data_IF_616732295737
#
_entry.id   IF_616732295737
#
_cell.length_a   1.000
_cell.length_b   1.000
_cell.length_c   1.000
_cell.angle_alpha   90.00
_cell.angle_beta   90.00
_cell.angle_gamma   90.00
#
_symmetry.space_group_name_H-M   'P 1'
#
loop_
_entity.id
_entity.type
_entity.pdbx_description
1 polymer ?
#
# COMPACT_ATOMS: atom_id res chain seq x y z
N UNK A 1 0.01 23.55 -0.59
CA UNK A 1 -0.22 22.18 -1.90
C UNK A 1 -1.58 21.90 -2.01
N UNK A 2 -1.08 21.09 -3.60
CA UNK A 2 -2.34 20.43 -4.57
C UNK A 2 -2.46 18.82 -3.47
N UNK A 3 -3.94 18.65 -3.59
CA UNK A 3 -4.19 17.39 -2.69
C UNK A 3 -5.54 16.86 -3.74
N UNK A 4 -5.50 15.12 -4.03
CA UNK A 4 -6.87 14.92 -4.21
C UNK A 4 -7.82 14.83 -3.02
N UNK A 5 -8.56 15.35 -3.19
CA UNK A 5 -9.61 15.98 -2.26
C UNK A 5 -11.02 14.60 -2.32
N UNK A 6 -11.61 13.80 -1.29
CA UNK A 6 -12.57 13.13 -2.15
C UNK A 6 -14.17 14.26 -1.27
N UNK A 7 -14.63 15.07 -1.68
CA UNK A 7 -15.92 16.30 -1.74
C UNK A 7 -16.97 15.57 -1.47
N UNK A 8 -17.38 13.89 -1.21
CA UNK A 8 -18.46 13.42 -1.11
C UNK A 8 -18.75 11.64 -1.51
N UNK A 9 -19.19 10.81 -0.77
CA UNK A 9 -18.96 9.53 -1.64
C UNK A 9 -19.67 9.28 -2.88
N UNK A 10 -19.39 7.99 -3.35
CA UNK A 10 -19.58 7.79 -4.39
C UNK A 10 -19.05 7.53 -5.75
N UNK A 11 -19.33 8.31 -6.83
CA UNK A 11 -18.55 7.86 -8.16
C UNK A 11 -17.55 9.17 -8.07
N UNK A 12 -16.54 8.84 -9.28
CA UNK A 12 -15.00 9.55 -9.26
C UNK A 12 -15.51 10.66 -9.32
N UNK A 13 -16.58 11.60 -10.06
CA UNK A 13 -16.94 12.77 -9.49
C UNK A 13 -16.88 13.16 -8.32
N UNK A 14 -16.87 13.19 -7.43
CA UNK A 14 -16.69 13.17 -5.92
C UNK A 14 -15.16 13.33 -5.40
N UNK A 15 -14.08 13.26 -6.69
CA UNK A 15 -12.54 13.21 -6.19
C UNK A 15 -12.40 13.91 -7.25
N UNK A 16 -12.10 15.41 -6.94
CA UNK A 16 -11.42 16.37 -6.90
C UNK A 16 -9.78 17.43 -6.58
N UNK A 17 -8.80 17.76 -7.63
CA UNK A 17 -7.44 18.03 -7.10
C UNK A 17 -8.19 19.45 -6.65
N UNK A 18 -8.08 19.58 -5.24
CA UNK A 18 -7.80 20.79 -4.86
C UNK A 18 -6.60 21.49 -4.14
N UNK A 19 -6.65 22.68 -3.55
CA UNK A 19 -5.21 22.95 -2.46
C UNK A 19 -6.30 23.48 -1.51
N UNK A 20 -5.39 22.70 -0.51
CA UNK A 20 -5.16 22.48 1.17
C UNK A 20 -3.66 23.26 1.82
N UNK A 21 -4.08 23.24 2.92
CA UNK A 21 -2.96 24.04 3.63
C UNK A 21 -2.27 22.76 3.97
N UNK A 22 -0.87 23.08 3.80
CA UNK A 22 0.19 22.33 4.28
C UNK A 22 0.16 21.19 5.59
N UNK A 23 0.06 20.46 5.68
CA UNK A 23 0.54 19.61 7.32
C UNK A 23 1.36 20.45 8.25
N UNK A 24 1.13 19.98 9.25
CA UNK A 24 1.45 20.73 10.51
C UNK A 24 2.56 19.75 11.07
N UNK A 25 3.87 19.33 11.47
CA UNK A 25 4.84 18.36 11.35
C UNK A 25 4.45 18.39 13.30
N UNK A 26 4.64 16.89 13.52
CA UNK A 26 4.35 16.98 15.18
C UNK A 26 5.50 15.98 15.64
N UNK A 27 5.46 15.80 16.73
CA UNK A 27 6.49 14.72 17.58
C UNK A 27 6.52 13.67 17.36
N UNK A 28 7.23 12.79 16.84
CA UNK A 28 7.59 11.46 16.29
C UNK A 28 6.89 11.46 15.10
N UNK A 29 6.56 12.40 14.19
CA UNK A 29 6.64 12.27 12.63
C UNK A 29 7.82 12.70 11.94
N UNK A 30 7.90 12.05 10.73
CA UNK A 30 8.18 13.23 9.33
C UNK A 30 7.15 13.53 8.47
N UNK A 31 7.76 15.00 7.52
CA UNK A 31 7.47 15.09 6.62
C UNK A 31 7.68 14.39 5.11
N UNK A 32 7.16 14.06 4.67
CA UNK A 32 7.40 13.55 3.05
C UNK A 32 6.97 14.23 2.23
N UNK A 33 7.77 14.43 0.55
CA UNK A 33 7.62 15.14 -0.14
C UNK A 33 7.51 14.05 -1.05
N UNK A 34 6.11 14.04 -1.46
CA UNK A 34 5.62 12.90 -2.22
C UNK A 34 6.07 12.91 -3.58
N UNK A 35 6.05 11.69 -4.34
CA UNK A 35 6.82 11.49 -5.23
C UNK A 35 6.08 10.53 -6.04
N UNK A 36 5.67 9.62 -5.31
CA UNK A 36 4.61 8.12 -6.12
C UNK A 36 3.46 8.07 -4.92
N UNK A 37 2.54 7.82 -4.88
CA UNK A 37 1.53 7.15 -4.11
C UNK A 37 0.65 6.46 -5.03
N UNK A 38 0.16 4.87 -3.45
CA UNK A 38 -0.42 3.98 -4.42
C UNK A 38 -2.08 3.96 -4.57
N UNK A 39 -2.15 3.23 -5.37
CA UNK A 39 -4.00 2.99 -5.47
C UNK A 39 -4.05 1.98 -5.17
N UNK A 40 -5.24 2.09 -4.11
CA UNK A 40 -5.81 -0.02 -3.65
C UNK A 40 -6.95 -0.20 -2.90
N UNK A 41 -7.23 -0.88 -3.21
CA UNK A 41 -8.71 -1.68 -3.27
C UNK A 41 -9.34 -0.58 -1.66
N UNK A 42 -8.54 -0.95 -0.51
CA UNK A 42 -9.58 0.55 0.58
C UNK A 42 -10.17 2.02 0.32
N UNK A 43 -8.74 2.67 -0.39
CA UNK A 43 -9.18 3.81 -1.07
C UNK A 43 -10.55 3.93 -1.90
N UNK A 44 -10.74 2.59 -2.93
CA UNK A 44 -12.25 2.68 -3.72
C UNK A 44 -13.28 2.23 -2.33
N UNK A 45 -13.31 1.51 -1.66
CA UNK A 45 -14.70 0.99 -0.51
C UNK A 45 -14.50 2.00 0.04
N UNK A 46 -13.69 2.97 0.50
CA UNK A 46 -13.50 4.51 1.73
C UNK A 46 -14.38 5.57 0.65
N UNK A 47 -13.60 5.79 -0.77
CA UNK A 47 -14.53 6.94 -1.96
C UNK A 47 -16.26 6.27 -2.08
N UNK A 48 -16.35 5.05 -1.75
CA UNK A 48 -17.59 4.89 -1.62
C UNK A 48 -18.07 4.78 -0.68
N UNK A 49 -17.63 4.85 0.58
CA UNK A 49 -18.79 4.87 1.90
C UNK A 49 -18.39 3.39 2.33
N UNK A 50 -18.23 2.81 1.90
CA UNK A 50 -18.45 1.09 2.40
C UNK A 50 -17.23 0.51 3.51
N UNK A 51 -15.99 1.11 3.73
CA UNK A 51 -14.90 0.47 4.44
C UNK A 51 -15.28 0.49 6.17
N UNK A 52 -15.24 -0.29 6.44
CA UNK A 52 -15.72 -0.69 7.79
C UNK A 52 -14.90 0.19 9.09
N UNK A 53 -13.66 0.48 8.94
CA UNK A 53 -13.20 1.43 9.44
C UNK A 53 -12.75 2.56 8.92
N UNK A 54 -13.30 3.66 8.40
CA UNK A 54 -13.23 4.96 7.99
C UNK A 54 -12.45 5.43 8.63
N UNK A 55 -11.61 6.54 8.00
CA UNK A 55 -10.51 7.65 8.74
C UNK A 55 -11.82 8.40 9.30
N UNK A 56 -11.34 8.77 11.06
CA UNK A 56 -12.03 9.71 11.48
C UNK A 56 -12.67 11.45 10.72
N UNK A 57 -12.21 11.22 9.35
CA UNK A 57 -12.14 12.60 8.75
C UNK A 57 -13.57 12.55 8.16
N UNK A 58 -14.26 13.59 8.21
CA UNK A 58 -15.80 13.81 6.87
C UNK A 58 -15.50 14.73 5.88
N UNK A 59 -16.04 14.03 4.93
CA UNK A 59 -16.00 15.05 3.51
C UNK A 59 -15.81 16.88 3.86
N UNK A 60 -15.34 17.08 3.21
CA UNK A 60 -14.06 17.09 2.44
C UNK A 60 -12.41 16.91 3.14
N UNK A 61 -12.04 15.50 2.78
CA UNK A 61 -10.94 15.12 3.11
C UNK A 61 -10.13 14.58 1.57
N UNK A 62 -8.53 14.23 2.32
CA UNK A 62 -7.78 13.87 1.08
C UNK A 62 -7.47 12.60 1.38
N UNK A 63 -7.66 11.79 0.17
CA UNK A 63 -7.33 10.13 0.42
C UNK A 63 -5.90 9.65 0.02
N UNK A 64 -5.87 8.77 0.34
CA UNK A 64 -4.81 7.88 0.31
C UNK A 64 -3.83 7.16 1.29
N UNK A 65 -3.60 6.14 1.36
CA UNK A 65 -3.10 5.27 2.28
C UNK A 65 -1.47 5.10 2.48
N UNK A 66 -0.55 5.21 1.93
CA UNK A 66 0.68 4.92 1.52
C UNK A 66 0.93 5.97 -0.25
N UNK A 67 2.08 5.94 0.40
CA UNK A 67 3.46 7.39 -0.77
C UNK A 67 4.58 6.54 -0.42
N UNK A 68 5.21 7.15 -1.58
CA UNK A 68 7.29 7.01 -1.44
C UNK A 68 7.41 8.48 -2.13
N UNK A 69 8.25 8.82 -1.32
CA UNK A 69 8.87 10.13 -1.77
C UNK A 69 10.40 10.23 -1.12
N UNK A 70 10.51 11.97 -0.77
CA UNK A 70 11.63 12.19 0.14
C UNK A 70 11.76 12.86 1.54
N UNK A 71 11.97 12.61 2.71
CA UNK A 71 11.76 13.34 3.99
C UNK A 71 12.31 15.04 4.08
N UNK A 72 11.25 15.78 3.96
CA UNK A 72 11.39 16.88 3.86
C UNK A 72 11.66 18.22 5.33
N UNK A 73 11.22 17.10 6.18
CA UNK A 73 11.51 17.55 7.79
C UNK A 73 11.25 16.67 8.63
N UNK A 74 11.64 16.77 9.86
CA UNK A 74 11.59 15.25 10.76
C UNK A 74 11.38 16.30 11.99
N UNK A 75 10.57 15.79 12.52
CA UNK A 75 9.74 16.23 14.23
C UNK A 75 10.81 15.75 15.04
N UNK A 76 10.63 16.25 16.43
CA UNK A 76 11.92 15.98 17.63
C UNK A 76 11.23 14.52 17.64
N UNK A 77 12.11 14.22 18.60
CA UNK A 77 12.46 12.46 19.12
C UNK A 77 12.12 11.77 18.11
N UNK A 78 12.50 11.92 16.83
CA UNK A 78 12.42 10.71 15.43
C UNK A 78 13.64 10.76 15.51
N UNK A 79 14.61 8.94 15.76
CA UNK A 79 15.75 8.35 15.31
C UNK A 79 15.63 7.98 14.39
N UNK A 80 16.97 8.35 13.70
CA UNK A 80 17.22 6.86 12.39
C UNK A 80 16.97 7.72 11.19
N UNK A 81 15.94 8.27 11.15
CA UNK A 81 15.52 9.38 9.66
C UNK A 81 16.02 10.17 9.61
N UNK A 82 16.27 11.08 8.48
CA UNK A 82 16.92 12.48 8.36
C UNK A 82 16.30 13.54 6.88
N UNK A 83 16.33 14.53 6.99
CA UNK A 83 15.61 15.22 5.74
C UNK A 83 16.58 14.73 4.71
N UNK A 84 16.00 14.29 2.86
CA UNK A 84 17.07 14.02 2.07
C UNK A 84 16.53 12.42 1.94
N UNK A 85 16.15 11.79 3.16
CA UNK A 85 16.15 9.95 2.79
C UNK A 85 15.17 9.91 1.80
N UNK A 86 14.97 9.13 1.21
CA UNK A 86 14.43 8.60 -0.04
C UNK A 86 13.23 7.13 1.16
N UNK A 87 12.31 7.28 1.25
CA UNK A 87 11.24 6.43 1.94
C UNK A 87 9.71 6.37 1.28
N UNK A 88 9.40 4.42 1.58
CA UNK A 88 8.10 4.74 1.52
C UNK A 88 7.46 4.79 2.79
N UNK A 89 5.70 4.98 2.63
CA UNK A 89 5.26 4.83 4.24
C UNK A 89 3.83 4.42 4.03
N UNK A 90 3.56 4.10 4.98
CA UNK A 90 2.19 3.00 5.20
C UNK A 90 1.25 4.86 5.81
N UNK A 91 0.49 4.96 5.15
CA UNK A 91 -0.10 6.56 5.90
C UNK A 91 -1.53 5.94 6.51
N UNK A 92 -2.22 6.59 7.55
CA UNK A 92 -3.64 6.68 7.83
C UNK A 92 -4.46 7.38 6.90
N UNK A 93 -3.89 8.13 6.34
CA UNK A 93 -4.84 8.86 5.05
C UNK A 93 -3.77 9.94 4.70
N UNK A 94 -4.37 10.84 3.58
CA UNK A 94 -3.73 11.95 3.19
C UNK A 94 -2.88 11.86 1.93
N UNK A 95 -2.06 10.61 1.95
CA UNK A 95 -0.82 10.01 0.87
C UNK A 95 -0.96 10.44 -0.45
N UNK A 96 -2.50 11.12 -0.70
CA UNK A 96 -2.76 11.61 -2.19
C UNK A 96 -2.58 13.57 -2.68
N UNK A 97 -1.24 13.85 -1.94
CA UNK A 97 -0.84 15.26 -1.76
C UNK A 97 0.69 15.47 -1.94
N UNK A 98 0.89 16.76 -2.34
CA UNK A 98 2.18 16.64 -2.58
C UNK A 98 2.92 16.42 -1.22
N UNK A 99 2.55 16.77 -0.33
CA UNK A 99 3.11 16.65 1.29
C UNK A 99 2.52 15.74 2.00
N UNK A 100 2.59 15.10 3.00
CA UNK A 100 2.04 14.40 4.26
C UNK A 100 3.06 14.25 5.23
N UNK A 101 2.31 14.32 6.52
CA UNK A 101 3.16 13.55 7.51
C UNK A 101 2.56 12.14 7.90
N UNK A 102 3.96 11.88 8.61
CA UNK A 102 3.63 10.36 9.09
C UNK A 102 4.25 9.77 10.17
N UNK A 103 4.01 9.44 10.91
CA UNK A 103 4.59 8.83 12.21
C UNK A 103 5.83 7.63 11.91
N UNK A 104 7.11 8.58 12.54
CA UNK A 104 8.43 7.66 11.89
C UNK A 104 8.45 6.24 11.38
N UNK A 105 7.38 5.57 13.03
CA UNK A 105 7.41 4.02 13.01
C UNK A 105 6.87 3.56 11.61
N UNK A 106 5.88 4.12 10.68
CA UNK A 106 5.75 3.42 9.75
C UNK A 106 6.37 4.29 7.66
N UNK A 107 7.52 4.82 8.63
CA UNK A 107 8.32 5.08 7.63
C UNK A 107 9.47 4.44 7.52
N UNK A 108 9.65 3.72 6.06
CA UNK A 108 11.03 2.67 5.67
C UNK A 108 11.73 3.53 4.52
N UNK A 109 13.12 3.03 4.66
CA UNK A 109 14.18 3.67 4.01
C UNK A 109 13.98 2.88 2.19
N UNK A 110 13.78 3.26 1.56
CA UNK A 110 13.51 2.73 0.57
C UNK A 110 15.44 2.14 -0.24
N UNK A 111 15.64 1.41 -0.64
CA UNK A 111 17.04 1.44 -1.76
C UNK A 111 17.63 2.65 -2.94
N UNK A 112 18.28 2.51 -2.87
CA UNK A 112 19.34 4.12 -3.45
C UNK A 112 18.46 3.67 -5.26
N UNK A 113 18.37 2.72 -5.88
CA UNK A 113 17.96 1.95 -7.04
C UNK A 113 16.68 1.94 -7.34
N UNK A 114 16.00 1.50 -6.14
CA UNK A 114 14.38 1.52 -6.25
C UNK A 114 13.81 2.87 -7.00
N UNK A 115 12.99 2.85 -7.75
CA UNK A 115 11.61 3.97 -8.09
C UNK A 115 11.13 4.10 -6.53
N UNK A 116 10.12 5.62 -6.79
CA UNK A 116 9.04 5.41 -5.90
C UNK A 116 7.84 5.08 -6.61
N UNK A 117 7.53 5.43 -7.75
CA UNK A 117 6.72 3.93 -8.12
C UNK A 117 6.95 2.43 -7.58
N UNK A 118 8.22 1.97 -7.95
CA UNK A 118 8.19 0.56 -7.34
C UNK A 118 8.24 0.81 -5.71
N UNK A 119 8.73 1.34 -5.08
CA UNK A 119 8.46 1.69 -3.49
C UNK A 119 6.84 1.35 -3.26
N UNK A 120 6.50 2.35 -4.01
CA UNK A 120 4.27 1.93 -3.30
C UNK A 120 3.69 1.07 -4.18
N UNK A 121 4.14 0.42 -5.24
CA UNK A 121 3.68 -0.85 -5.65
C UNK A 121 3.90 -2.43 -4.95
N UNK A 122 4.84 -1.79 -3.55
CA UNK A 122 6.06 -2.82 -2.38
C UNK A 122 4.50 -2.64 -1.37
N UNK A 123 4.76 -1.30 -0.85
CA UNK A 123 4.17 -1.13 0.14
C UNK A 123 3.32 -1.67 1.29
N UNK A 124 2.26 -1.25 0.88
CA UNK A 124 1.06 -1.77 1.18
C UNK A 124 0.94 -3.03 0.56
N UNK A 125 0.75 -3.68 -0.54
CA UNK A 125 0.55 -5.08 -0.50
C UNK A 125 1.53 -6.03 -0.37
N UNK A 126 2.76 -6.14 0.00
CA UNK A 126 3.74 -7.08 0.82
C UNK A 126 3.42 -7.02 2.46
N UNK A 127 3.71 -5.19 2.54
CA UNK A 127 3.19 -5.51 4.58
C UNK A 127 1.82 -6.42 4.84
N UNK A 128 0.87 -5.97 4.15
CA UNK A 128 -0.19 -6.96 3.95
C UNK A 128 0.09 -8.88 3.79
N UNK A 129 0.15 -8.97 2.80
CA UNK A 129 1.05 -10.43 2.05
C UNK A 129 1.86 -10.88 3.56
N UNK A 130 2.45 -10.10 3.64
CA UNK A 130 3.55 -10.83 5.01
C UNK A 130 2.87 -10.99 6.47
N UNK A 131 2.00 -10.07 6.80
CA UNK A 131 1.19 -10.15 8.08
C UNK A 131 0.35 -11.57 8.15
N UNK A 132 -0.82 -11.96 6.97
CA UNK A 132 -1.43 -12.83 6.09
C UNK A 132 -0.56 -14.24 5.98
N UNK A 133 1.01 -14.41 5.36
CA UNK A 133 1.40 -15.58 5.26
C UNK A 133 2.20 -16.22 6.47
N UNK A 134 3.10 -14.82 7.23
CA UNK A 134 3.39 -15.67 8.30
C UNK A 134 2.98 -15.20 10.08
N UNK A 135 2.43 -14.60 10.00
CA UNK A 135 1.86 -13.99 11.24
C UNK A 135 0.46 -14.44 11.65
N UNK A 136 -0.51 -14.71 10.36
CA UNK A 136 -1.68 -15.80 10.54
C UNK A 136 -0.91 -17.09 10.59
N UNK A 137 -1.04 -16.97 8.93
CA UNK A 137 -0.95 -18.22 8.76
C UNK A 137 -0.28 -19.29 8.94
N UNK A 138 0.96 -18.35 9.64
CA UNK A 138 2.14 -19.08 10.30
C UNK A 138 3.08 -19.92 8.67
N UNK A 139 3.05 -19.69 7.75
CA UNK A 139 3.61 -20.98 6.72
C UNK A 139 4.95 -21.35 7.03
N UNK A 140 5.04 -22.32 6.86
CA UNK A 140 5.93 -23.50 6.76
C UNK A 140 6.74 -24.34 5.64
N UNK A 141 7.82 -24.36 5.87
CA UNK A 141 8.35 -25.80 4.50
C UNK A 141 7.74 -26.84 4.78
N UNK A 142 7.53 -27.58 2.99
CA UNK A 142 6.59 -28.59 2.78
C UNK A 142 5.26 -28.45 2.88
N UNK A 143 4.78 -26.92 3.30
CA UNK A 143 3.05 -26.88 3.29
C UNK A 143 2.30 -26.43 2.06
N UNK A 144 1.17 -26.24 1.66
CA UNK A 144 0.47 -26.01 0.27
C UNK A 144 -0.22 -24.57 0.84
N UNK A 145 -0.71 -23.41 0.41
CA UNK A 145 -0.86 -22.08 0.06
C UNK A 145 -1.55 -21.98 -0.65
N UNK A 146 -3.20 -21.80 -0.58
CA UNK A 146 -4.05 -21.72 -1.43
C UNK A 146 -4.51 -19.99 -1.60
N UNK A 147 -4.21 -19.26 -2.50
CA UNK A 147 -4.01 -17.96 -2.93
C UNK A 147 -5.03 -17.50 -3.74
N UNK A 148 -6.14 -16.71 -3.12
CA UNK A 148 -7.82 -15.92 -3.86
C UNK A 148 -7.08 -15.47 -4.71
N UNK A 149 -7.31 -14.82 -5.80
CA UNK A 149 -6.99 -14.08 -6.58
C UNK A 149 -5.69 -13.36 -6.94
N UNK A 150 -4.88 -14.44 -7.05
CA UNK A 150 -3.12 -14.48 -7.46
C UNK A 150 -3.16 -13.51 -8.77
N UNK A 151 -3.84 -12.92 -9.10
CA UNK A 151 -3.28 -11.61 -9.93
C UNK A 151 -3.40 -10.82 -9.54
N UNK A 152 -3.98 -10.43 -8.60
CA UNK A 152 -3.89 -8.82 -7.76
C UNK A 152 -3.14 -8.50 -7.07
N UNK A 153 -3.06 -7.50 -6.65
CA UNK A 153 -1.44 -6.70 -6.01
C UNK A 153 -0.93 -7.94 -4.56
N UNK A 154 -1.87 -7.43 -3.82
CA UNK A 154 -1.75 -8.64 -2.63
C UNK A 154 -1.74 -10.34 -2.85
N UNK A 155 -2.39 -10.67 -3.87
CA UNK A 155 -2.02 -12.02 -3.96
C UNK A 155 -1.07 -12.64 -5.13
N UNK A 156 -0.06 -11.72 -5.45
CA UNK A 156 1.14 -11.55 -6.42
C UNK A 156 2.08 -11.67 -5.40
N UNK A 157 1.99 -10.82 -4.22
CA UNK A 157 3.17 -10.64 -3.15
C UNK A 157 2.89 -11.64 -1.90
N UNK A 158 1.84 -12.20 -1.75
CA UNK A 158 1.60 -13.48 -1.57
C UNK A 158 2.81 -14.55 -1.90
N UNK A 159 2.37 -14.85 -3.15
CA UNK A 159 3.04 -15.66 -4.32
C UNK A 159 4.40 -16.00 -4.10
N UNK A 160 5.07 -14.59 -3.69
CA UNK A 160 6.39 -14.28 -4.21
C UNK A 160 6.97 -14.66 -2.73
N UNK A 161 6.21 -13.71 -1.91
CA UNK A 161 6.73 -14.31 -0.65
C UNK A 161 6.68 -15.77 0.01
N UNK A 162 5.71 -16.31 -0.82
CA UNK A 162 5.64 -18.01 -0.27
C UNK A 162 6.71 -18.87 -0.89
N UNK A 163 7.45 -18.58 -2.06
CA UNK A 163 8.26 -18.86 -2.42
C UNK A 163 9.79 -18.74 -1.85
N UNK A 164 9.74 -17.72 -0.24
CA UNK A 164 10.68 -17.71 0.49
C UNK A 164 10.92 -18.95 1.27
N UNK A 165 10.35 -19.64 1.59
CA UNK A 165 9.73 -20.79 2.39
C UNK A 165 10.22 -21.93 1.19
N UNK A 166 11.17 -22.83 2.46
CA UNK A 166 11.36 -24.16 1.54
C UNK A 166 10.31 -24.70 1.46
N UNK A 167 10.38 -25.53 -0.27
CA UNK A 167 9.59 -26.32 -0.47
C UNK A 167 7.95 -26.17 -0.52
N UNK A 168 7.27 -24.95 -0.46
CA UNK A 168 5.86 -24.90 -0.40
C UNK A 168 5.61 -24.89 -1.62
N UNK A 169 4.38 -25.34 -1.85
CA UNK A 169 3.19 -25.98 -3.18
C UNK A 169 2.62 -24.48 -2.95
N UNK A 170 2.29 -23.52 -4.40
CA UNK A 170 1.24 -22.12 -4.15
C UNK A 170 0.63 -22.62 -5.33
N UNK A 171 -0.86 -22.94 -4.83
CA UNK A 171 -2.18 -22.25 -5.92
C UNK A 171 -2.98 -21.66 -5.79
N UNK A 172 -3.11 -20.57 -7.11
CA UNK A 172 -3.71 -19.54 -7.05
C UNK A 172 -4.93 -19.93 -7.60
N UNK A 173 -5.96 -18.72 -7.70
CA UNK A 173 -7.08 -19.09 -8.51
C UNK A 173 -6.89 -17.09 -9.15
N UNK A 174 -6.72 -17.19 -10.35
CA UNK A 174 -7.52 -16.01 -10.87
C UNK A 174 -8.14 -16.14 -12.57
N UNK A 175 -8.58 -15.38 -12.89
CA UNK A 175 -9.28 -15.40 -14.08
C UNK A 175 -8.61 -15.68 -15.62
N UNK A 176 -8.84 -16.80 -16.19
CA UNK A 176 -8.30 -17.15 -17.38
C UNK A 176 -7.05 -16.15 -18.27
N UNK A 177 -7.67 -15.22 -18.85
CA UNK A 177 -6.89 -14.07 -19.40
C UNK A 177 -5.64 -13.29 -18.75
N UNK A 178 -5.27 -13.60 -17.57
CA UNK A 178 -4.32 -13.54 -16.32
C UNK A 178 -3.04 -14.50 -16.27
N UNK A 179 -3.90 -15.57 -17.18
CA UNK A 179 -2.89 -16.74 -16.53
C UNK A 179 -1.20 -16.85 -17.06
N UNK A 180 -1.28 -16.08 -18.23
CA UNK A 180 -0.21 -16.17 -19.12
C UNK A 180 1.07 -15.29 -17.81
N UNK A 181 0.65 -13.98 -17.47
CA UNK A 181 1.29 -13.03 -16.87
C UNK A 181 1.77 -13.38 -15.67
N UNK A 182 1.08 -14.88 -14.92
CA UNK A 182 1.43 -14.90 -13.30
C UNK A 182 1.97 -16.22 -13.27
N UNK A 183 3.52 -15.78 -12.76
CA UNK A 183 4.48 -16.78 -13.06
C UNK A 183 4.91 -17.34 -11.25
N UNK A 184 4.14 -17.22 -10.28
CA UNK A 184 4.91 -17.11 -8.78
C UNK A 184 3.74 -18.49 -8.25
N UNK A 185 3.03 -19.17 -9.42
CA UNK A 185 2.73 -20.20 -8.60
C UNK A 185 3.01 -21.76 -8.94
N UNK A 186 2.89 -22.48 -8.39
CA UNK A 186 2.62 -24.14 -8.76
C UNK A 186 1.42 -24.61 -10.00
N UNK A 187 0.40 -24.54 -9.13
CA UNK A 187 -0.88 -24.21 -10.37
C UNK A 187 -1.41 -23.20 -10.37
N UNK A 188 -2.34 -23.25 -11.38
CA UNK A 188 -3.05 -21.36 -11.56
C UNK A 188 -4.77 -22.46 -12.13
N UNK A 189 -5.88 -21.80 -10.79
CA UNK A 189 -6.88 -22.57 -11.35
C UNK A 189 -8.02 -21.30 -11.94
N UNK A 190 -8.62 -21.33 -12.83
CA UNK A 190 -9.69 -20.33 -13.66
C UNK A 190 -10.73 -20.04 -13.12
N UNK A 191 -10.71 -18.94 -11.63
CA UNK A 191 -12.47 -19.06 -10.60
C UNK A 191 -13.47 -19.15 -11.34
N UNK A 192 -13.22 -19.05 -12.56
CA UNK A 192 -15.01 -19.28 -12.94
C UNK A 192 -14.97 -20.61 -13.64
N UNK A 193 -14.28 -21.88 -13.49
CA UNK A 193 -14.99 -22.72 -14.48
C UNK A 193 -13.94 -23.95 -13.52
N UNK A 194 -13.13 -24.02 -12.46
CA UNK A 194 -12.36 -24.82 -11.78
C UNK A 194 -12.84 -24.77 -10.54
#
# INVERSE_FOLDING_TARGET
>A
MRAVVLTGFGGVKTVKVLKRPEPQLSEGEVLIRVKACGLNFPDLMLRQGVIDNPPKAKVPFIMGFECAGEIEAVGEGVTGLRVGDRVSALCESKAWAELVTVNAKYVYKIPAKMSFEDAVALTLNYAVAYALLFNVGNLKSDQTVFIHSVGGGVGQALAQLAKTVGNVTVIGTASKHKHESISNVTNLLDHSTD
#
